data_IF_795234140689
#
_entry.id   IF_795234140689
#
_cell.length_a   1.000
_cell.length_b   1.000
_cell.length_c   1.000
_cell.angle_alpha   90.00
_cell.angle_beta   90.00
_cell.angle_gamma   90.00
#
_symmetry.space_group_name_H-M   'P 1'
#
loop_
_entity.id
_entity.type
_entity.pdbx_description
1 polymer ?
#
# COMPACT_ATOMS: atom_id res chain seq x y z
N UNK A 1 20.39 72.59 -21.79
CA UNK A 1 19.68 71.85 -22.36
C UNK A 1 19.64 70.35 -20.76
N UNK A 2 20.14 70.91 -19.79
CA UNK A 2 20.81 69.92 -18.45
C UNK A 2 20.06 69.80 -17.28
N UNK A 3 19.39 70.83 -17.24
CA UNK A 3 18.75 71.56 -16.19
C UNK A 3 17.14 71.03 -16.11
N UNK A 4 16.67 70.54 -17.00
CA UNK A 4 14.90 70.57 -17.07
C UNK A 4 15.03 69.07 -16.82
N UNK A 5 15.74 68.11 -17.07
CA UNK A 5 15.50 66.70 -16.71
C UNK A 5 15.55 66.02 -15.24
N UNK A 6 16.29 67.00 -14.68
CA UNK A 6 16.77 66.52 -12.85
C UNK A 6 15.43 66.83 -12.69
N UNK A 7 14.75 67.77 -12.72
CA UNK A 7 13.18 67.92 -12.22
C UNK A 7 11.83 67.44 -12.22
N UNK A 8 12.09 66.94 -13.67
CA UNK A 8 10.84 65.76 -14.03
C UNK A 8 11.08 64.37 -13.31
N UNK A 9 12.37 64.20 -12.74
CA UNK A 9 12.80 63.06 -12.21
C UNK A 9 12.60 63.34 -10.55
N UNK A 10 12.64 64.19 -9.94
CA UNK A 10 11.99 64.37 -8.59
C UNK A 10 10.69 64.83 -8.56
N UNK A 11 9.80 65.02 -9.54
CA UNK A 11 8.44 64.96 -9.34
C UNK A 11 7.79 63.86 -9.74
N UNK A 12 8.28 63.12 -9.91
CA UNK A 12 7.80 61.46 -10.55
C UNK A 12 7.67 60.57 -9.30
N UNK A 13 9.14 61.02 -8.39
CA UNK A 13 9.42 60.14 -7.13
C UNK A 13 8.59 60.48 -6.35
N UNK A 14 7.78 61.68 -5.95
CA UNK A 14 6.84 61.92 -5.13
C UNK A 14 5.14 61.85 -4.84
N UNK A 15 5.16 61.66 -5.96
CA UNK A 15 2.99 60.88 -6.20
C UNK A 15 3.23 59.66 -6.25
N UNK A 16 4.70 58.61 -6.20
CA UNK A 16 4.08 57.70 -6.78
C UNK A 16 3.85 56.49 -5.23
N UNK A 17 4.35 57.22 -3.90
CA UNK A 17 4.16 56.77 -2.35
C UNK A 17 2.75 57.13 -1.63
N UNK A 18 1.89 57.81 -2.53
CA UNK A 18 0.66 58.10 -1.81
C UNK A 18 -0.59 58.17 -2.83
N UNK A 19 -1.30 57.06 -3.28
CA UNK A 19 -3.17 56.91 -3.11
C UNK A 19 -3.27 56.14 -3.49
N UNK A 20 -3.44 54.80 -2.48
CA UNK A 20 -4.69 54.29 -1.67
C UNK A 20 -5.29 55.56 -1.43
N UNK A 21 -6.20 55.57 -1.48
CA UNK A 21 -7.80 56.31 -0.89
C UNK A 21 -7.81 57.58 -2.08
N UNK A 22 -9.26 57.27 -3.05
CA UNK A 22 -10.20 57.88 -3.99
C UNK A 22 -10.61 59.71 -2.93
N UNK A 23 -11.51 60.57 -3.74
CA UNK A 23 -11.97 60.55 -4.87
C UNK A 23 -11.41 62.41 -4.65
N UNK A 24 -11.25 62.75 -5.99
CA UNK A 24 -11.60 64.27 -7.03
C UNK A 24 -10.69 64.45 -7.75
N UNK A 25 -11.01 64.12 -9.31
CA UNK A 25 -10.79 65.04 -10.26
C UNK A 25 -11.60 66.35 -10.25
N UNK A 26 -10.72 67.29 -10.09
CA UNK A 26 -11.71 68.26 -10.71
C UNK A 26 -10.13 69.13 -11.33
N UNK A 27 -10.23 68.94 -12.72
CA UNK A 27 -9.53 69.65 -13.66
C UNK A 27 -10.23 70.91 -14.47
N UNK A 28 -9.72 72.35 -14.08
CA UNK A 28 -9.96 73.45 -15.05
C UNK A 28 -10.18 72.99 -16.17
N UNK A 29 -11.40 73.14 -17.51
CA UNK A 29 -11.15 73.87 -18.60
C UNK A 29 -9.50 74.64 -19.08
N UNK A 30 -8.48 73.74 -19.39
CA UNK A 30 -7.89 74.83 -20.86
C UNK A 30 -6.74 73.20 -21.03
N UNK A 31 -6.97 72.19 -21.69
CA UNK A 31 -6.28 71.16 -21.49
C UNK A 31 -6.46 70.43 -22.86
N UNK A 32 -7.18 70.68 -23.82
CA UNK A 32 -7.78 70.14 -24.62
C UNK A 32 -6.99 70.39 -26.09
N UNK A 33 -5.90 71.27 -25.75
CA UNK A 33 -4.88 71.40 -27.44
C UNK A 33 -3.52 70.81 -26.79
N UNK A 34 -3.28 71.12 -25.47
CA UNK A 34 -1.98 70.04 -25.46
C UNK A 34 -1.87 68.28 -25.62
N UNK A 35 -3.31 67.87 -25.07
CA UNK A 35 -3.73 66.44 -25.37
C UNK A 35 -2.97 65.91 -26.40
N UNK A 36 -3.52 66.26 -27.48
CA UNK A 36 -3.39 65.74 -29.26
C UNK A 36 -2.03 66.18 -29.35
N UNK A 37 -0.86 66.95 -29.03
CA UNK A 37 -0.13 66.64 -29.28
C UNK A 37 1.24 65.53 -28.31
N UNK A 38 0.93 65.39 -27.36
CA UNK A 38 1.59 64.39 -26.51
C UNK A 38 0.96 62.85 -27.02
N UNK A 39 -0.25 62.84 -27.86
CA UNK A 39 -0.60 61.69 -28.44
C UNK A 39 0.00 60.76 -29.79
N UNK A 40 0.50 62.26 -30.17
CA UNK A 40 1.53 61.95 -31.90
C UNK A 40 2.82 61.83 -31.47
N UNK A 41 3.66 62.28 -30.29
CA UNK A 41 5.03 61.77 -29.77
C UNK A 41 4.82 60.80 -29.32
N UNK A 42 3.86 60.32 -27.99
CA UNK A 42 3.79 58.81 -27.53
C UNK A 42 3.40 57.52 -28.68
N UNK A 43 3.02 58.14 -29.79
CA UNK A 43 3.03 56.54 -30.83
C UNK A 43 3.91 56.71 -31.72
N UNK A 44 4.46 57.76 -32.22
CA UNK A 44 5.97 57.35 -32.76
C UNK A 44 7.39 56.52 -31.84
N UNK A 45 7.08 57.35 -30.80
CA UNK A 45 8.01 56.13 -29.86
C UNK A 45 8.03 55.12 -29.21
N UNK A 46 6.58 54.27 -29.92
CA UNK A 46 6.21 53.04 -29.68
C UNK A 46 6.80 52.42 -30.64
N UNK A 47 6.55 52.84 -32.47
CA UNK A 47 7.93 51.90 -33.20
C UNK A 47 9.01 52.07 -33.56
N UNK A 48 9.75 52.89 -32.63
CA UNK A 48 11.19 52.82 -32.92
C UNK A 48 12.28 51.99 -31.86
N UNK A 49 11.02 51.70 -30.63
CA UNK A 49 11.87 50.83 -29.78
C UNK A 49 11.70 49.18 -30.25
N UNK A 50 10.84 49.13 -31.30
CA UNK A 50 10.57 47.73 -32.04
C UNK A 50 12.05 47.63 -32.80
N UNK A 51 12.65 48.21 -33.56
CA UNK A 51 14.07 48.09 -34.31
C UNK A 51 15.28 47.99 -33.95
N UNK A 52 15.41 48.38 -33.00
CA UNK A 52 16.75 47.95 -31.86
C UNK A 52 16.83 47.16 -31.28
N UNK A 53 16.99 45.97 -31.06
CA UNK A 53 16.85 44.64 -30.50
C UNK A 53 17.33 44.47 -28.78
N UNK A 54 15.98 44.82 -28.52
CA UNK A 54 16.20 44.40 -27.03
C UNK A 54 16.41 42.67 -26.92
N UNK A 55 17.79 43.00 -26.36
CA UNK A 55 18.50 41.12 -27.01
C UNK A 55 17.76 40.60 -25.34
N UNK A 56 16.66 39.64 -25.88
CA UNK A 56 16.40 38.93 -24.52
C UNK A 56 17.25 37.60 -24.48
N UNK A 57 18.08 38.49 -23.48
CA UNK A 57 19.00 37.30 -23.02
C UNK A 57 18.51 35.71 -23.16
N UNK A 58 19.09 34.95 -24.03
CA UNK A 58 18.50 33.58 -23.83
C UNK A 58 18.72 33.44 -22.84
N UNK A 59 17.25 32.74 -21.74
CA UNK A 59 17.74 32.06 -20.60
C UNK A 59 19.01 31.35 -20.52
N UNK A 60 20.05 31.35 -20.33
CA UNK A 60 21.14 30.88 -20.43
C UNK A 60 20.94 29.33 -20.16
N UNK A 61 21.03 28.46 -21.00
CA UNK A 61 20.67 27.24 -20.88
C UNK A 61 22.26 26.74 -19.69
N UNK A 62 21.68 26.63 -18.47
CA UNK A 62 23.20 26.22 -17.38
C UNK A 62 23.91 24.84 -17.94
N UNK A 63 25.00 25.44 -18.32
CA UNK A 63 25.73 24.33 -19.00
C UNK A 63 26.04 23.04 -17.69
N UNK A 64 25.38 22.46 -17.78
CA UNK A 64 25.56 21.11 -17.18
C UNK A 64 26.84 20.30 -17.02
N UNK A 65 27.49 19.75 -17.75
CA UNK A 65 29.16 19.43 -18.22
C UNK A 65 29.93 21.13 -17.15
N UNK A 66 29.88 21.97 -17.48
CA UNK A 66 30.17 23.09 -16.59
C UNK A 66 30.21 23.41 -14.90
N UNK A 67 28.83 23.00 -14.54
CA UNK A 67 28.41 23.30 -13.05
C UNK A 67 28.93 22.19 -12.65
N UNK A 68 28.93 20.38 -12.96
CA UNK A 68 29.85 19.62 -12.93
C UNK A 68 30.95 19.53 -12.73
N UNK A 69 31.68 20.17 -13.60
CA UNK A 69 33.00 20.24 -13.53
C UNK A 69 33.90 21.13 -12.38
N UNK A 70 32.91 22.33 -12.17
CA UNK A 70 33.31 23.20 -11.08
C UNK A 70 33.15 23.11 -10.02
N UNK A 71 31.78 22.19 -9.37
CA UNK A 71 31.42 22.17 -8.24
C UNK A 71 31.03 20.36 -7.77
N UNK A 72 31.32 19.63 -8.58
CA UNK A 72 31.27 18.44 -8.50
C UNK A 72 32.05 16.87 -9.13
N UNK A 73 32.73 17.71 -9.61
CA UNK A 73 33.88 16.79 -10.47
C UNK A 73 34.65 15.74 -9.14
N UNK A 74 35.18 16.46 -8.48
CA UNK A 74 35.93 16.00 -7.09
C UNK A 74 34.93 15.28 -5.71
N UNK A 75 33.29 15.23 -6.14
CA UNK A 75 33.09 14.47 -4.87
C UNK A 75 32.91 13.05 -4.99
N UNK A 76 32.28 12.16 -4.12
CA UNK A 76 32.45 10.73 -4.35
C UNK A 76 31.15 10.47 -5.42
N UNK A 77 30.89 9.12 -5.32
CA UNK A 77 29.84 8.31 -5.75
C UNK A 77 28.32 8.88 -4.98
N UNK A 78 27.40 9.52 -5.28
CA UNK A 78 25.91 10.11 -4.97
C UNK A 78 25.45 11.01 -5.45
N UNK A 79 24.25 11.40 -4.37
CA UNK A 79 23.34 12.33 -5.24
C UNK A 79 23.52 14.10 -4.68
N UNK A 80 23.74 14.49 -5.95
CA UNK A 80 24.21 15.94 -5.43
C UNK A 80 23.14 17.32 -6.09
N UNK A 81 22.58 17.98 -5.05
CA UNK A 81 21.79 19.08 -5.84
C UNK A 81 22.66 20.39 -5.98
N UNK A 82 22.21 20.89 -7.36
CA UNK A 82 23.18 21.87 -7.47
C UNK A 82 22.58 22.89 -8.75
N UNK A 83 22.48 24.59 -8.42
CA UNK A 83 21.79 24.96 -9.77
C UNK A 83 20.26 24.76 -10.23
N UNK A 84 19.60 24.18 -9.34
CA UNK A 84 18.27 23.72 -9.84
C UNK A 84 18.29 22.40 -10.53
N UNK A 85 19.48 21.77 -10.33
CA UNK A 85 19.36 20.12 -10.79
C UNK A 85 19.85 18.90 -9.43
N UNK A 86 19.21 17.65 -9.57
CA UNK A 86 20.18 16.89 -8.99
C UNK A 86 20.86 15.89 -10.06
N UNK A 87 22.17 16.07 -9.41
CA UNK A 87 23.55 15.44 -10.27
C UNK A 87 23.51 14.14 -9.36
N UNK A 88 23.25 12.79 -10.33
CA UNK A 88 23.58 11.19 -10.08
C UNK A 88 24.79 11.11 -10.24
N UNK A 89 25.94 10.47 -9.44
CA UNK A 89 27.11 9.84 -9.45
C UNK A 89 27.30 8.98 -9.28
N UNK A 90 27.75 7.77 -10.27
CA UNK A 90 27.74 6.49 -10.32
C UNK A 90 28.72 6.03 -10.77
N UNK A 91 29.72 4.92 -10.14
CA UNK A 91 31.10 4.61 -11.23
C UNK A 91 30.61 2.79 -11.45
N UNK A 92 31.71 2.45 -12.10
CA UNK A 92 31.70 0.95 -12.68
C UNK A 92 33.12 0.55 -13.39
N UNK A 93 33.26 -0.58 -12.83
CA UNK A 93 34.57 -1.38 -13.39
C UNK A 93 34.55 -1.06 -14.95
N UNK A 94 35.40 -0.72 -15.56
CA UNK A 94 35.61 -0.81 -16.89
C UNK A 94 35.52 -2.01 -17.81
N UNK A 95 34.76 -2.19 -18.61
CA UNK A 95 35.38 -3.48 -19.36
C UNK A 95 36.33 -3.63 -20.07
N UNK A 96 37.37 -4.32 -20.32
CA UNK A 96 38.26 -4.69 -21.23
C UNK A 96 38.04 -4.76 -22.40
N UNK A 97 36.85 -5.16 -22.91
CA UNK A 97 36.31 -5.16 -24.10
C UNK A 97 35.29 -3.94 -24.76
N UNK A 98 35.95 -3.67 -25.63
CA UNK A 98 36.04 -2.36 -26.50
C UNK A 98 34.15 -2.12 -27.21
N UNK A 99 34.20 -0.38 -26.92
CA UNK A 99 33.45 0.19 -27.76
C UNK A 99 31.48 -0.12 -28.16
N UNK A 100 31.30 -1.18 -27.36
CA UNK A 100 29.88 -1.61 -27.23
C UNK A 100 29.20 -0.62 -25.85
N UNK A 101 27.98 -0.42 -26.64
CA UNK A 101 26.80 0.06 -25.45
C UNK A 101 26.34 -1.19 -25.07
N UNK A 102 26.33 -1.10 -23.50
CA UNK A 102 25.16 -2.51 -23.19
C UNK A 102 26.12 -3.37 -23.11
N UNK A 103 27.60 -3.22 -22.23
CA UNK A 103 28.56 -4.01 -21.53
C UNK A 103 27.85 -4.59 -20.17
N UNK A 104 28.04 -5.70 -19.62
CA UNK A 104 27.43 -5.85 -18.26
C UNK A 104 27.61 -5.02 -17.26
N UNK A 105 29.07 -4.79 -17.29
CA UNK A 105 29.28 -3.48 -16.11
C UNK A 105 28.54 -1.50 -16.86
N UNK A 106 28.61 -1.61 -17.59
CA UNK A 106 27.31 -0.65 -18.32
C UNK A 106 25.84 -0.55 -18.19
N UNK A 107 25.74 -2.18 -17.62
CA UNK A 107 24.38 -2.11 -17.23
C UNK A 107 24.12 -1.76 -15.92
N UNK A 108 25.48 -2.35 -15.08
CA UNK A 108 25.17 -2.43 -13.33
C UNK A 108 25.51 -0.88 -13.24
N UNK A 109 26.16 0.00 -13.47
CA UNK A 109 26.14 1.29 -13.56
C UNK A 109 24.69 2.29 -13.76
N UNK A 110 24.24 1.72 -14.96
CA UNK A 110 22.50 1.63 -15.35
C UNK A 110 21.80 1.83 -14.28
N UNK A 111 21.66 0.36 -14.03
CA UNK A 111 21.21 0.43 -12.61
C UNK A 111 21.08 0.98 -11.55
N UNK A 112 22.27 1.04 -11.38
CA UNK A 112 22.59 2.23 -10.12
C UNK A 112 22.16 3.39 -10.00
N UNK A 113 22.03 4.28 -10.93
CA UNK A 113 21.80 5.32 -11.31
C UNK A 113 19.82 5.24 -11.29
N UNK A 114 19.21 3.87 -11.88
CA UNK A 114 18.16 4.07 -11.94
C UNK A 114 17.57 3.72 -10.60
N UNK A 115 18.48 3.23 -9.86
CA UNK A 115 18.29 2.98 -8.19
C UNK A 115 17.73 4.14 -7.49
N UNK A 116 19.22 4.56 -7.50
CA UNK A 116 18.91 6.05 -6.73
C UNK A 116 17.87 7.04 -7.28
N UNK A 117 17.92 6.75 -8.63
CA UNK A 117 16.80 8.34 -9.20
C UNK A 117 15.45 7.69 -9.11
N UNK A 118 14.85 6.25 -8.70
CA UNK A 118 14.04 5.94 -8.10
C UNK A 118 13.32 5.91 -6.56
N UNK A 119 14.81 5.80 -6.01
CA UNK A 119 14.74 6.50 -4.88
C UNK A 119 14.54 8.21 -4.32
N UNK A 120 15.57 8.60 -4.53
CA UNK A 120 14.71 10.17 -4.93
C UNK A 120 13.42 10.40 -5.66
N UNK A 121 12.33 9.63 -6.78
CA UNK A 121 11.39 10.07 -7.21
C UNK A 121 10.37 9.44 -5.97
N UNK A 122 10.89 8.21 -5.07
CA UNK A 122 9.68 7.86 -3.67
C UNK A 122 9.83 9.39 -2.91
N UNK A 123 11.01 9.06 -2.34
CA UNK A 123 11.02 10.11 -1.33
C UNK A 123 10.60 12.14 -1.75
N UNK A 124 10.54 12.51 -2.50
CA UNK A 124 9.66 13.49 -3.23
C UNK A 124 8.67 13.50 -3.62
N UNK A 125 7.88 12.23 -3.73
CA UNK A 125 6.37 12.18 -4.65
C UNK A 125 5.64 11.89 -3.31
N UNK A 126 6.10 10.99 -2.18
CA UNK A 126 4.91 10.36 -1.65
C UNK A 126 6.02 11.07 -0.05
N UNK A 127 5.11 10.63 1.05
CA UNK A 127 4.93 10.85 2.37
C UNK A 127 4.13 9.86 2.77
N UNK A 128 4.23 8.51 3.86
CA UNK A 128 3.06 8.06 4.49
C UNK A 128 3.55 8.64 5.81
N UNK A 129 2.31 9.04 6.48
CA UNK A 129 1.93 9.58 8.30
C UNK A 129 2.68 8.13 8.78
N UNK A 130 2.94 8.02 10.14
CA UNK A 130 3.32 6.98 11.40
C UNK A 130 1.56 6.47 11.35
N UNK A 131 1.81 5.18 11.11
CA UNK A 131 0.75 4.19 11.05
C UNK A 131 1.16 3.48 11.93
N UNK A 132 -0.10 2.29 12.75
CA UNK A 132 0.43 0.92 13.47
C UNK A 132 -0.13 -0.12 12.96
N UNK A 133 -0.41 -0.45 11.53
CA UNK A 133 -0.41 -1.33 10.89
C UNK A 133 0.26 -2.71 11.41
N UNK A 134 -0.37 -3.62 11.51
CA UNK A 134 0.40 -5.35 11.54
C UNK A 134 -0.28 -6.03 10.87
N UNK A 135 0.39 -7.28 10.67
CA UNK A 135 2.09 -7.17 10.76
C UNK A 135 2.55 -6.08 10.07
N UNK A 136 4.08 -6.03 10.02
CA UNK A 136 5.21 -5.25 9.64
C UNK A 136 5.18 -5.68 8.19
N UNK A 137 5.23 -6.69 7.65
CA UNK A 137 5.24 -7.34 6.43
C UNK A 137 3.73 -6.63 5.54
N UNK A 138 2.75 -6.65 6.07
CA UNK A 138 1.26 -6.25 5.42
C UNK A 138 1.86 -4.42 5.55
N UNK A 139 2.02 -3.93 6.35
CA UNK A 139 1.99 -2.19 6.70
C UNK A 139 2.77 -2.20 5.28
N UNK A 140 4.50 -2.47 5.28
CA UNK A 140 4.89 -2.43 4.22
C UNK A 140 4.23 -2.65 2.43
N UNK A 141 3.71 -4.12 2.82
CA UNK A 141 2.90 -4.06 1.38
C UNK A 141 2.15 -2.90 0.69
N UNK A 142 1.37 -2.71 1.86
CA UNK A 142 0.33 -1.58 1.99
C UNK A 142 1.10 -0.03 1.30
N UNK A 143 2.09 0.30 1.62
CA UNK A 143 3.04 1.15 1.42
C UNK A 143 3.77 1.26 -0.08
N UNK A 144 4.22 0.32 -0.30
CA UNK A 144 4.53 -0.28 -1.62
C UNK A 144 3.41 0.20 -2.69
N UNK A 145 2.24 -0.67 -2.53
CA UNK A 145 1.52 -0.06 -3.32
C UNK A 145 0.91 1.15 -3.47
N UNK A 146 0.59 1.74 -2.44
CA UNK A 146 0.44 3.45 -2.44
C UNK A 146 1.44 4.10 -3.32
N UNK A 147 2.51 3.41 -2.86
CA UNK A 147 4.36 4.59 -3.77
C UNK A 147 4.02 4.15 -4.95
N UNK A 148 3.80 2.90 -5.57
CA UNK A 148 3.40 2.34 -6.67
C UNK A 148 2.29 3.25 -7.40
N UNK A 149 1.33 3.26 -7.00
CA UNK A 149 0.33 3.99 -7.77
C UNK A 149 0.87 5.77 -8.35
N UNK A 150 1.62 6.15 -7.33
CA UNK A 150 1.80 7.70 -7.38
C UNK A 150 3.02 8.01 -8.19
N UNK A 151 3.73 7.14 -7.97
CA UNK A 151 5.06 7.02 -8.77
C UNK A 151 5.06 6.95 -10.02
N UNK A 152 4.24 5.54 -10.63
CA UNK A 152 4.83 4.93 -12.23
C UNK A 152 3.50 6.07 -12.64
N UNK A 153 3.20 7.27 -12.42
CA UNK A 153 2.67 7.98 -13.39
C UNK A 153 4.08 9.46 -13.13
N UNK A 154 4.93 9.44 -12.55
CA UNK A 154 5.93 10.28 -12.49
C UNK A 154 6.78 10.18 -13.60
N UNK A 155 6.98 10.94 -14.99
CA UNK A 155 7.85 10.71 -15.95
C UNK A 155 9.44 11.55 -16.12
N UNK A 156 10.38 11.28 -14.76
CA UNK A 156 11.29 11.72 -14.91
C UNK A 156 12.37 11.87 -16.21
N UNK A 157 12.71 13.09 -17.27
CA UNK A 157 14.08 13.15 -18.21
C UNK A 157 14.94 13.39 -17.29
N UNK A 158 15.88 12.66 -17.78
CA UNK A 158 17.57 13.08 -17.24
C UNK A 158 18.26 13.54 -18.56
N UNK A 159 19.74 14.31 -18.57
CA UNK A 159 20.62 14.25 -19.36
C UNK A 159 22.01 13.52 -18.83
N UNK A 160 22.65 13.49 -19.51
CA UNK A 160 24.10 12.62 -19.39
C UNK A 160 24.80 13.45 -19.82
N UNK A 161 25.64 13.83 -18.24
CA UNK A 161 26.28 15.19 -18.10
C UNK A 161 28.27 14.55 -18.15
N UNK A 162 28.60 13.65 -17.95
CA UNK A 162 29.60 13.03 -17.88
C UNK A 162 30.03 11.46 -18.31
N UNK A 163 30.86 11.40 -18.77
CA UNK A 163 31.19 9.67 -18.32
C UNK A 163 32.86 9.64 -19.18
N UNK A 164 33.60 9.53 -17.61
CA UNK A 164 35.15 9.69 -17.62
C UNK A 164 35.45 8.89 -17.29
N UNK A 165 36.57 8.04 -17.74
CA UNK A 165 37.53 7.19 -17.15
C UNK A 165 38.48 7.29 -16.46
N UNK A 166 38.42 7.15 -14.86
CA UNK A 166 39.21 6.99 -14.23
C UNK A 166 40.71 6.45 -14.06
N UNK A 167 41.53 6.46 -13.48
CA UNK A 167 42.55 6.21 -12.66
C UNK A 167 41.96 4.36 -12.33
N UNK A 168 42.94 3.45 -12.69
CA UNK A 168 42.28 1.77 -12.62
C UNK A 168 41.26 1.28 -13.39
N UNK A 169 40.84 1.93 -13.66
CA UNK A 169 40.40 1.44 -14.74
C UNK A 169 38.60 1.35 -14.64
N UNK A 170 38.28 2.38 -13.98
CA UNK A 170 36.96 2.73 -13.64
C UNK A 170 36.08 3.89 -14.46
N UNK A 171 34.96 3.92 -14.84
CA UNK A 171 34.10 4.74 -15.55
C UNK A 171 33.19 5.04 -14.52
N UNK A 172 33.35 6.81 -14.38
CA UNK A 172 32.62 7.63 -13.73
C UNK A 172 31.20 8.80 -14.56
N UNK A 173 30.16 7.64 -14.48
CA UNK A 173 29.08 8.13 -15.14
C UNK A 173 27.71 9.08 -14.11
N UNK A 174 27.74 10.15 -14.75
CA UNK A 174 27.12 11.81 -13.97
C UNK A 174 25.80 11.93 -14.93
N UNK A 175 24.70 11.65 -14.20
CA UNK A 175 23.42 12.49 -14.85
C UNK A 175 22.71 13.14 -14.14
N UNK A 176 21.92 14.15 -14.77
CA UNK A 176 21.77 15.27 -14.29
C UNK A 176 19.89 15.54 -14.65
N UNK A 177 19.03 15.63 -13.51
CA UNK A 177 17.99 16.02 -13.63
C UNK A 177 17.38 17.24 -13.01
N UNK A 178 17.00 17.95 -14.05
CA UNK A 178 16.41 19.12 -13.39
C UNK A 178 14.90 18.95 -12.19
N UNK A 179 15.36 20.07 -10.96
CA UNK A 179 14.43 19.52 -9.69
C UNK A 179 13.03 19.97 -10.24
N UNK A 180 12.75 20.80 -10.77
CA UNK A 180 11.46 20.92 -11.30
C UNK A 180 10.90 19.96 -12.14
N UNK A 181 11.26 18.79 -12.17
CA UNK A 181 10.97 17.65 -12.94
C UNK A 181 10.14 16.63 -12.16
N UNK A 182 10.74 16.99 -10.55
CA UNK A 182 10.17 16.40 -9.60
C UNK A 182 8.88 16.98 -9.18
N UNK A 183 7.63 16.14 -8.50
CA UNK A 183 6.54 17.19 -8.24
C UNK A 183 6.48 17.81 -7.32
N UNK A 184 6.33 18.65 -6.87
CA UNK A 184 6.39 20.49 -6.61
C UNK A 184 6.00 20.42 -4.95
N UNK A 185 4.63 19.17 -4.57
CA UNK A 185 4.37 18.88 -3.72
C UNK A 185 4.07 17.18 -3.17
N UNK A 186 4.60 16.71 -2.70
CA UNK A 186 4.66 15.10 -1.77
C UNK A 186 2.99 15.08 -1.80
N UNK A 187 2.75 13.87 -2.39
CA UNK A 187 1.16 13.01 -1.74
C UNK A 187 1.69 12.74 -0.36
N UNK A 188 0.57 13.31 0.52
CA UNK A 188 0.45 12.38 2.05
C UNK A 188 -0.14 11.61 2.25
N UNK A 189 -0.22 10.51 2.34
CA UNK A 189 -1.13 9.15 2.75
C UNK A 189 -1.25 9.66 4.35
N UNK A 190 -2.40 9.69 4.22
CA UNK A 190 -2.91 9.19 6.17
C UNK A 190 -2.48 8.20 6.50
N UNK A 191 -2.57 8.01 7.66
CA UNK A 191 -2.32 6.91 8.44
C UNK A 191 -4.02 5.52 7.61
N UNK A 192 -4.93 6.16 8.22
CA UNK A 192 -6.44 6.03 7.47
C UNK A 192 -6.15 4.96 5.73
N UNK A 193 -6.12 5.91 5.04
CA UNK A 193 -5.49 5.40 3.86
C UNK A 193 -4.33 4.24 4.10
N UNK A 194 -3.40 4.16 4.66
CA UNK A 194 -2.38 2.52 4.77
C UNK A 194 -2.97 1.66 5.07
N UNK A 195 -3.79 1.77 6.31
CA UNK A 195 -4.84 0.93 6.73
C UNK A 195 -6.47 0.29 6.02
N UNK A 196 -6.70 1.09 5.23
CA UNK A 196 -7.54 1.15 4.06
C UNK A 196 -6.67 -0.05 3.22
N UNK A 197 -5.62 0.33 2.51
CA UNK A 197 -4.79 -0.53 1.74
C UNK A 197 -4.36 -1.61 2.39
N UNK A 198 -3.94 -1.93 3.35
CA UNK A 198 -3.87 -3.27 3.71
C UNK A 198 -5.17 -3.74 4.30
N UNK A 199 -6.00 -3.64 4.35
CA UNK A 199 -7.41 -4.41 4.53
C UNK A 199 -7.78 -4.94 2.89
N UNK A 200 -7.84 -4.14 1.94
CA UNK A 200 -7.71 -4.04 0.54
C UNK A 200 -6.93 -5.61 -0.07
N UNK A 201 -5.50 -5.15 0.33
CA UNK A 201 -4.80 -6.03 0.05
C UNK A 201 -4.75 -7.51 0.69
N UNK A 202 -5.11 -7.80 1.89
CA UNK A 202 -5.74 -9.02 2.62
C UNK A 202 -7.14 -9.43 2.08
N UNK A 203 -7.76 -8.62 1.71
CA UNK A 203 -9.80 -9.14 0.89
C UNK A 203 -8.50 -10.13 -0.52
N UNK A 204 -7.93 -8.92 -1.26
CA UNK A 204 -7.64 -9.74 -2.39
C UNK A 204 -6.69 -10.92 -2.27
N UNK A 205 -5.69 -10.72 -1.65
CA UNK A 205 -4.76 -12.19 -0.94
C UNK A 205 -5.59 -13.41 -0.71
N UNK A 206 -7.17 -13.38 0.29
CA UNK A 206 -7.98 -14.28 0.29
C UNK A 206 -8.86 -14.47 -0.36
N UNK A 207 -9.80 -13.69 -1.43
CA UNK A 207 -10.38 -13.73 -2.04
C UNK A 207 -9.57 -14.79 -3.63
N UNK A 208 -8.03 -14.41 -3.89
CA UNK A 208 -7.34 -15.13 -4.35
C UNK A 208 -6.64 -16.12 -4.27
N UNK A 209 -6.97 -16.83 -3.00
CA UNK A 209 -6.53 -17.89 -2.35
C UNK A 209 -4.69 -17.90 -2.70
N UNK A 210 -4.37 -16.68 -2.11
CA UNK A 210 -2.76 -16.90 -2.01
C UNK A 210 -2.38 -16.90 -0.96
N UNK A 211 -2.74 -18.28 -0.47
CA UNK A 211 -2.06 -18.48 1.05
C UNK A 211 -0.66 -18.41 1.34
N UNK A 212 0.05 -19.05 0.33
CA UNK A 212 1.46 -18.50 0.58
C UNK A 212 2.24 -17.38 0.70
N UNK A 213 1.32 -15.98 0.10
CA UNK A 213 1.32 -14.99 0.29
C UNK A 213 1.13 -14.53 1.86
N UNK A 214 -0.41 -14.95 2.07
CA UNK A 214 -0.60 -14.66 3.38
C UNK A 214 0.07 -15.48 4.66
N UNK A 215 1.19 -16.27 4.14
CA UNK A 215 1.62 -17.32 5.24
C UNK A 215 3.31 -16.40 5.34
N UNK A 216 3.67 -15.46 4.30
CA UNK A 216 4.29 -14.92 4.40
C UNK A 216 3.99 -13.39 5.11
N UNK A 217 3.03 -13.34 4.95
CA UNK A 217 2.97 -12.29 5.45
C UNK A 217 2.55 -12.06 7.37
N UNK A 218 1.94 -13.18 7.94
CA UNK A 218 2.00 -13.95 8.85
C UNK A 218 3.10 -14.69 9.34
N UNK A 219 4.37 -14.65 8.80
CA UNK A 219 5.46 -15.42 9.09
C UNK A 219 6.43 -15.26 10.59
N UNK A 220 6.56 -14.04 10.59
CA UNK A 220 6.72 -13.38 12.08
C UNK A 220 6.30 -14.16 13.34
N UNK A 221 7.35 -14.87 14.15
CA UNK A 221 6.31 -15.29 15.65
C UNK A 221 5.91 -14.07 16.15
N UNK A 222 4.16 -14.07 16.02
CA UNK A 222 3.70 -12.79 17.02
C UNK A 222 2.25 -13.38 17.07
N UNK A 223 1.41 -12.60 17.51
CA UNK A 223 0.43 -12.54 18.04
C UNK A 223 -0.61 -13.40 16.76
N UNK A 224 -0.61 -14.10 15.52
CA UNK A 224 -0.72 -14.17 14.63
C UNK A 224 0.01 -15.06 14.27
N UNK A 225 0.47 -16.01 15.09
CA UNK A 225 1.06 -17.45 14.94
C UNK A 225 -0.56 -18.62 14.00
N UNK A 226 -1.61 -18.39 14.91
CA UNK A 226 -2.76 -19.51 14.85
C UNK A 226 -2.79 -19.07 12.93
N UNK A 227 -2.76 -18.03 12.57
CA UNK A 227 -3.08 -17.73 11.03
C UNK A 227 -2.49 -18.25 9.97
N UNK A 228 -1.09 -18.42 10.97
CA UNK A 228 0.23 -18.69 10.03
C UNK A 228 0.07 -20.30 9.70
N UNK A 229 -0.12 -20.84 10.95
CA UNK A 229 -0.39 -22.19 10.59
C UNK A 229 -1.84 -22.84 9.67
N UNK A 230 -2.83 -22.00 10.00
CA UNK A 230 -3.83 -22.10 9.52
C UNK A 230 -3.83 -21.97 7.66
N UNK A 231 -2.83 -20.92 7.32
CA UNK A 231 -2.44 -20.93 5.84
C UNK A 231 -1.72 -21.61 5.60
N UNK A 232 -0.77 -21.87 6.05
CA UNK A 232 0.68 -23.38 6.33
C UNK A 232 -0.13 -24.27 5.44
N UNK A 233 -1.06 -25.12 6.41
CA UNK A 233 -2.36 -26.09 6.29
C UNK A 233 -2.96 -25.85 4.95
N UNK A 234 -3.80 -24.49 4.44
CA UNK A 234 -4.38 -24.26 3.07
C UNK A 234 -3.06 -24.40 1.61
N UNK A 235 -2.44 -23.92 2.29
CA UNK A 235 -1.76 -23.82 1.39
C UNK A 235 -0.55 -25.30 0.90
N UNK A 236 -0.38 -25.99 1.33
CA UNK A 236 -0.21 -27.82 1.24
C UNK A 236 -1.26 -28.45 2.36
N UNK A 237 -2.59 -28.79 1.26
CA UNK A 237 -3.07 -29.64 2.03
C UNK A 237 -3.39 -31.06 1.76
N UNK A 238 -2.36 -31.51 1.19
CA UNK A 238 -2.09 -32.90 1.14
C UNK A 238 -1.00 -33.36 2.60
N UNK A 239 -0.55 -32.03 3.28
CA UNK A 239 0.25 -32.54 3.64
C UNK A 239 -0.38 -33.17 5.56
N UNK A 240 -1.21 -33.07 5.87
CA UNK A 240 -1.58 -33.29 6.74
C UNK A 240 -3.56 -33.22 6.65
N UNK A 241 -3.50 -34.50 6.05
CA UNK A 241 -5.14 -34.81 5.86
C UNK A 241 -5.20 -36.36 6.52
N UNK A 242 -6.59 -36.27 7.66
CA UNK A 242 -7.10 -37.39 8.09
C UNK A 242 -8.19 -37.83 6.65
N UNK A 243 -8.08 -39.09 7.13
CA UNK A 243 -8.57 -39.94 6.19
C UNK A 243 -9.84 -40.53 7.56
N UNK A 244 -10.99 -41.38 7.05
CA UNK A 244 -11.77 -41.97 7.72
C UNK A 244 -11.93 -43.40 7.45
N UNK A 245 -11.42 -44.30 8.55
CA UNK A 245 -11.42 -45.80 8.13
C UNK A 245 -12.54 -45.98 7.16
N UNK A 246 -12.16 -46.95 5.54
CA UNK A 246 -13.33 -47.63 4.77
C UNK A 246 -14.44 -48.16 5.06
N UNK A 247 -14.44 -48.95 6.87
CA UNK A 247 -14.83 -49.57 7.15
C UNK A 247 -16.01 -49.21 8.14
N UNK A 248 -17.49 -48.38 8.02
CA UNK A 248 -17.67 -48.41 9.13
C UNK A 248 -17.76 -49.02 10.16
N UNK A 249 -17.70 -50.36 10.18
CA UNK A 249 -17.85 -52.11 10.53
C UNK A 249 -16.65 -52.20 12.58
N UNK A 250 -16.23 -51.19 12.47
CA UNK A 250 -15.30 -50.84 13.83
C UNK A 250 -15.73 -49.49 14.29
N UNK A 251 -16.61 -48.76 14.52
CA UNK A 251 -17.34 -47.76 14.91
C UNK A 251 -18.29 -48.75 16.23
N UNK A 252 -17.25 -48.92 17.34
CA UNK A 252 -17.97 -49.65 18.44
C UNK A 252 -18.14 -48.60 19.63
N UNK A 253 -19.76 -48.97 19.65
CA UNK A 253 -20.90 -48.13 20.13
C UNK A 253 -21.79 -46.95 19.19
N UNK A 254 -22.81 -47.14 19.52
CA UNK A 254 -23.79 -46.26 18.77
C UNK A 254 -24.23 -45.08 19.14
N UNK A 255 -22.55 -44.71 20.52
CA UNK A 255 -22.70 -43.42 20.46
C UNK A 255 -20.87 -42.80 20.14
N UNK A 256 -20.16 -43.98 19.29
CA UNK A 256 -19.19 -43.15 18.66
C UNK A 256 -19.14 -41.91 17.59
N UNK A 257 -19.57 -41.15 18.12
CA UNK A 257 -20.06 -39.53 17.31
C UNK A 257 -18.58 -38.72 16.91
N UNK A 258 -17.48 -39.45 17.12
CA UNK A 258 -16.04 -38.93 17.21
C UNK A 258 -14.88 -39.48 16.33
N UNK A 259 -15.40 -39.50 15.44
CA UNK A 259 -14.40 -40.19 14.54
C UNK A 259 -13.75 -39.28 13.63
N UNK A 260 -14.99 -38.25 13.51
CA UNK A 260 -14.14 -36.78 12.89
C UNK A 260 -13.49 -36.01 14.20
N UNK A 261 -14.36 -35.99 14.99
CA UNK A 261 -14.38 -34.81 16.42
C UNK A 261 -12.81 -35.18 17.47
N UNK A 262 -12.67 -36.60 17.72
CA UNK A 262 -11.47 -36.93 18.31
C UNK A 262 -10.35 -37.08 17.19
N UNK A 263 -10.71 -36.95 16.02
CA UNK A 263 -9.29 -37.18 15.30
C UNK A 263 -8.70 -35.34 15.25
N UNK A 264 -10.01 -34.79 14.67
CA UNK A 264 -9.66 -33.52 14.58
C UNK A 264 -8.99 -32.83 16.37
N UNK A 265 -9.76 -33.54 17.18
CA UNK A 265 -9.22 -32.89 18.53
C UNK A 265 -7.40 -33.01 18.82
N UNK A 266 -7.32 -33.95 18.58
CA UNK A 266 -6.35 -35.00 19.01
C UNK A 266 -4.99 -34.51 18.13
N UNK A 267 -5.22 -33.83 17.02
CA UNK A 267 -4.17 -32.80 15.94
C UNK A 267 -4.74 -31.29 16.33
N UNK A 268 -5.14 -30.78 17.51
CA UNK A 268 -5.67 -29.89 17.91
C UNK A 268 -6.26 -29.07 17.00
N UNK A 269 -6.98 -29.17 16.10
CA UNK A 269 -7.98 -28.55 15.53
C UNK A 269 -7.59 -27.95 14.12
N UNK A 270 -6.11 -28.85 13.44
CA UNK A 270 -5.62 -28.13 12.85
C UNK A 270 -4.78 -29.48 11.75
N UNK A 271 -5.79 -29.79 11.34
CA UNK A 271 -5.81 -30.82 10.22
C UNK A 271 -6.92 -31.03 8.84
N UNK A 272 -7.17 -31.55 7.74
CA UNK A 272 -8.30 -31.45 6.96
C UNK A 272 -8.72 -32.67 7.15
N UNK A 273 -9.88 -32.99 7.69
CA UNK A 273 -10.88 -34.12 7.40
C UNK A 273 -11.51 -34.28 6.53
N UNK A 274 -11.26 -35.24 6.05
CA UNK A 274 -11.75 -36.23 4.76
C UNK A 274 -12.56 -37.39 4.70
N UNK A 275 -13.29 -38.09 4.16
CA UNK A 275 -13.83 -39.21 4.19
C UNK A 275 -14.25 -40.29 2.66
N UNK A 276 -13.65 -41.01 2.52
CA UNK A 276 -14.02 -41.94 1.15
C UNK A 276 -15.00 -41.85 0.59
N UNK A 277 -16.05 -41.61 1.45
CA UNK A 277 -17.99 -41.70 0.83
C UNK A 277 -18.80 -40.09 1.66
N UNK A 278 -18.57 -39.80 0.89
CA UNK A 278 -19.69 -37.72 2.10
C UNK A 278 -21.32 -38.52 1.53
N UNK A 279 -21.79 -38.21 2.55
CA UNK A 279 -23.67 -38.58 2.31
C UNK A 279 -23.81 -36.81 2.35
N UNK A 280 -23.55 -35.85 1.61
CA UNK A 280 -24.25 -34.63 1.90
C UNK A 280 -25.54 -34.62 2.00
N UNK A 281 -26.58 -35.54 1.87
CA UNK A 281 -28.06 -35.01 1.58
C UNK A 281 -28.06 -35.27 3.37
N UNK A 282 -27.47 -36.26 3.69
CA UNK A 282 -27.66 -36.50 5.18
C UNK A 282 -27.40 -35.34 6.25
N UNK A 283 -25.42 -34.76 5.57
CA UNK A 283 -25.42 -34.16 6.24
C UNK A 283 -25.90 -32.69 6.70
N UNK A 284 -27.05 -32.26 5.31
CA UNK A 284 -27.39 -31.37 5.43
C UNK A 284 -29.05 -31.49 6.07
N UNK A 285 -29.17 -32.44 6.39
CA UNK A 285 -30.67 -32.72 6.81
C UNK A 285 -30.11 -33.01 8.61
N UNK A 286 -28.96 -33.30 9.16
CA UNK A 286 -28.87 -33.12 10.60
C UNK A 286 -28.62 -32.23 10.65
N UNK A 287 -27.85 -31.36 9.73
CA UNK A 287 -27.54 -29.84 10.50
C UNK A 287 -28.64 -28.81 10.27
N UNK A 288 -29.85 -29.20 9.31
CA UNK A 288 -31.07 -28.51 9.53
C UNK A 288 -32.19 -28.45 10.54
N UNK A 289 -32.13 -30.05 11.01
CA UNK A 289 -32.29 -30.55 12.62
C UNK A 289 -31.36 -29.82 13.47
N UNK A 290 -29.97 -29.43 13.81
CA UNK A 290 -29.20 -28.64 14.72
C UNK A 290 -29.72 -27.67 14.76
N UNK A 291 -30.01 -26.83 13.30
CA UNK A 291 -30.38 -25.16 13.22
C UNK A 291 -31.15 -24.98 13.83
N UNK A 292 -32.53 -25.79 13.80
CA UNK A 292 -33.64 -25.67 14.47
C UNK A 292 -33.85 -25.61 15.57
N UNK A 293 -33.04 -26.38 16.29
CA UNK A 293 -32.82 -26.36 17.47
C UNK A 293 -32.16 -25.43 18.08
N UNK A 294 -31.51 -24.96 17.52
CA UNK A 294 -30.28 -23.66 17.92
C UNK A 294 -31.20 -22.28 18.36
N UNK A 295 -31.94 -22.70 17.03
CA UNK A 295 -32.73 -21.28 16.66
C UNK A 295 -34.08 -21.36 17.53
N UNK A 296 -34.46 -22.23 18.29
CA UNK A 296 -35.40 -22.88 19.22
C UNK A 296 -34.95 -23.03 20.99
N UNK A 297 -33.47 -22.67 20.93
CA UNK A 297 -33.02 -22.60 22.41
C UNK A 297 -32.82 -23.47 22.87
N UNK A 298 -33.10 -25.46 22.15
CA UNK A 298 -33.36 -26.11 22.90
C UNK A 298 -31.99 -26.59 23.37
N UNK A 299 -31.76 -27.68 24.00
CA UNK A 299 -30.59 -28.51 24.86
C UNK A 299 -29.47 -28.70 24.00
N UNK A 300 -28.37 -28.15 24.59
CA UNK A 300 -26.84 -27.91 24.11
C UNK A 300 -26.58 -29.02 22.92
N UNK A 301 -26.55 -30.37 24.50
CA UNK A 301 -26.65 -31.73 23.47
C UNK A 301 -26.61 -32.54 22.76
N UNK A 302 -28.16 -31.97 22.33
CA UNK A 302 -29.07 -32.39 21.39
C UNK A 302 -28.69 -31.87 19.75
N UNK A 303 -27.82 -30.22 20.20
CA UNK A 303 -27.68 -29.72 19.08
C UNK A 303 -26.04 -30.01 18.58
N UNK A 304 -25.05 -30.50 20.14
CA UNK A 304 -24.33 -30.88 19.53
C UNK A 304 -24.14 -32.25 18.86
N UNK A 305 -25.00 -33.37 19.09
CA UNK A 305 -25.41 -34.97 18.95
C UNK A 305 -25.66 -34.44 17.09
N UNK A 306 -26.55 -33.82 16.75
CA UNK A 306 -27.18 -33.54 15.62
C UNK A 306 -25.74 -32.70 14.69
N UNK A 307 -25.15 -32.05 15.06
CA UNK A 307 -23.85 -31.79 14.53
C UNK A 307 -22.94 -32.07 13.93
N UNK A 308 -22.32 -33.34 15.39
CA UNK A 308 -21.46 -34.14 15.38
C UNK A 308 -21.85 -35.35 14.20
N UNK A 309 -23.22 -35.78 13.78
CA UNK A 309 -23.58 -36.79 13.06
C UNK A 309 -23.86 -35.99 11.57
N UNK A 310 -23.95 -34.47 11.46
CA UNK A 310 -23.96 -33.74 10.15
C UNK A 310 -22.15 -34.15 9.95
N UNK A 311 -21.24 -34.09 10.43
CA UNK A 311 -19.87 -33.57 10.34
C UNK A 311 -19.65 -35.12 10.19
N UNK A 312 -19.94 -36.52 10.77
CA UNK A 312 -19.60 -37.42 10.08
C UNK A 312 -20.01 -37.98 9.18
N UNK A 313 -21.42 -37.50 8.56
CA UNK A 313 -21.52 -37.59 7.32
C UNK A 313 -21.13 -36.56 6.26
N UNK A 314 -20.61 -35.72 6.27
CA UNK A 314 -19.52 -34.59 5.40
C UNK A 314 -18.66 -34.24 6.48
N UNK A 315 -17.51 -34.75 6.60
CA UNK A 315 -16.66 -33.57 7.47
C UNK A 315 -15.81 -32.26 7.08
N UNK A 316 -16.35 -32.14 6.15
CA UNK A 316 -16.15 -30.83 4.73
C UNK A 316 -17.85 -30.10 4.94
N UNK A 317 -18.69 -30.51 6.12
CA UNK A 317 -20.08 -29.41 5.64
C UNK A 317 -19.53 -28.09 6.47
N UNK A 318 -19.09 -27.29 5.92
CA UNK A 318 -18.59 -25.91 6.43
C UNK A 318 -19.99 -25.42 7.68
N UNK A 319 -21.03 -25.35 7.13
CA UNK A 319 -22.16 -24.80 8.27
C UNK A 319 -22.23 -25.59 9.35
N UNK A 320 -21.65 -26.82 9.66
CA UNK A 320 -22.02 -27.24 10.88
C UNK A 320 -21.16 -27.06 11.62
N UNK A 321 -19.97 -26.86 10.98
CA UNK A 321 -18.42 -26.22 11.67
C UNK A 321 -19.01 -24.89 12.40
N UNK A 322 -18.84 -23.99 11.71
CA UNK A 322 -19.34 -22.96 12.14
C UNK A 322 -20.80 -22.78 13.28
N UNK A 323 -21.48 -23.90 13.28
CA UNK A 323 -22.69 -23.73 14.72
C UNK A 323 -22.18 -24.55 15.43
N UNK A 324 -21.12 -25.16 15.28
CA UNK A 324 -20.73 -26.25 16.41
C UNK A 324 -19.66 -25.08 17.24
N UNK A 325 -18.75 -24.29 16.62
CA UNK A 325 -17.76 -23.58 16.59
C UNK A 325 -18.79 -22.35 18.29
N UNK A 326 -20.09 -22.03 17.11
CA UNK A 326 -20.81 -20.85 17.90
C UNK A 326 -21.68 -21.70 19.08
N UNK A 327 -22.12 -22.85 19.44
CA UNK A 327 -22.24 -23.63 20.05
C UNK A 327 -21.40 -23.71 21.07
N UNK A 328 -19.84 -24.33 21.29
CA UNK A 328 -19.20 -24.19 22.04
C UNK A 328 -18.69 -22.92 22.78
N UNK A 329 -19.15 -21.62 22.10
CA UNK A 329 -18.38 -20.54 22.87
C UNK A 329 -19.47 -20.41 23.88
N UNK A 330 -20.20 -21.00 23.88
CA UNK A 330 -21.64 -20.74 25.02
C UNK A 330 -21.46 -21.90 26.23
N UNK A 331 -20.94 -23.08 25.39
CA UNK A 331 -21.00 -24.53 26.31
C UNK A 331 -19.44 -25.05 27.06
N UNK A 332 -18.68 -24.73 26.03
CA UNK A 332 -16.99 -25.50 26.25
C UNK A 332 -15.96 -24.31 25.15
N UNK A 333 -16.11 -23.56 26.25
CA UNK A 333 -14.93 -22.64 25.58
C UNK A 333 -13.34 -23.16 24.82
N UNK A 334 -13.05 -24.10 25.12
CA UNK A 334 -11.68 -24.89 24.58
C UNK A 334 -11.89 -25.43 23.73
N UNK A 335 -12.99 -26.26 23.19
CA UNK A 335 -13.43 -26.26 22.23
C UNK A 335 -14.08 -26.12 21.29
N UNK A 336 -14.50 -24.39 21.21
CA UNK A 336 -14.88 -23.33 20.40
C UNK A 336 -14.07 -23.24 19.52
N UNK A 337 -12.72 -22.76 20.27
CA UNK A 337 -11.29 -22.69 18.79
C UNK A 337 -10.93 -24.29 18.03
N UNK A 338 -11.53 -25.11 18.61
CA UNK A 338 -11.08 -25.98 17.63
C UNK A 338 -12.19 -26.06 16.40
N UNK A 339 -13.26 -25.71 16.69
CA UNK A 339 -14.62 -25.68 15.94
C UNK A 339 -14.19 -24.38 14.64
N UNK A 340 -13.87 -23.52 15.06
CA UNK A 340 -13.76 -22.43 14.59
C UNK A 340 -12.40 -22.76 13.56
N UNK A 341 -11.54 -23.36 14.42
CA UNK A 341 -10.22 -23.77 13.08
C UNK A 341 -10.65 -24.41 12.09
N UNK A 342 -11.49 -25.33 12.28
CA UNK A 342 -11.89 -26.29 11.19
C UNK A 342 -13.26 -25.68 10.22
N UNK A 343 -13.82 -24.96 10.58
CA UNK A 343 -14.36 -23.83 9.95
C UNK A 343 -13.97 -22.60 8.99
N UNK A 344 -12.40 -22.48 9.74
CA UNK A 344 -11.40 -21.54 8.52
C UNK A 344 -10.77 -22.44 7.99
N UNK A 345 -10.67 -24.07 7.82
CA UNK A 345 -10.21 -24.97 7.25
C UNK A 345 -10.91 -24.87 5.76
N UNK A 346 -12.36 -25.56 6.11
CA UNK A 346 -13.49 -25.60 5.53
C UNK A 346 -14.24 -24.74 4.45
N UNK A 347 -14.15 -23.41 5.31
CA UNK A 347 -14.76 -22.32 3.94
C UNK A 347 -13.79 -21.54 3.53
N UNK A 348 -12.26 -21.94 3.63
CA UNK A 348 -10.98 -21.25 2.48
C UNK A 348 -11.00 -19.91 2.91
N UNK A 349 -10.57 -20.15 4.74
CA UNK A 349 -10.44 -18.68 5.65
C UNK A 349 -11.41 -17.38 5.17
N UNK A 350 -12.74 -17.89 4.89
CA UNK A 350 -13.93 -16.64 4.75
C UNK A 350 -13.57 -15.77 5.50
N UNK A 351 -13.92 -14.93 5.38
CA UNK A 351 -14.16 -13.62 6.46
C UNK A 351 -15.06 -13.94 7.70
N UNK A 352 -15.98 -14.39 7.27
CA UNK A 352 -16.56 -14.62 8.73
C UNK A 352 -16.35 -16.04 9.51
N UNK A 353 -15.06 -16.36 8.92
CA UNK A 353 -14.42 -17.80 9.86
C UNK A 353 -13.39 -17.23 10.69
N UNK A 354 -12.72 -15.91 10.16
CA UNK A 354 -11.78 -15.33 11.12
C UNK A 354 -12.87 -14.38 12.25
N UNK A 355 -14.11 -14.23 11.83
CA UNK A 355 -14.65 -13.35 12.81
C UNK A 355 -15.13 -14.56 14.04
N UNK A 356 -15.20 -15.96 13.56
CA UNK A 356 -15.75 -17.21 14.57
C UNK A 356 -14.62 -17.73 15.32
N UNK A 357 -13.20 -17.07 14.65
CA UNK A 357 -11.97 -17.76 15.24
C UNK A 357 -11.29 -16.87 16.31
N UNK A 358 -11.56 -15.22 15.67
CA UNK A 358 -11.01 -14.44 16.89
C UNK A 358 -11.89 -14.50 18.36
N UNK A 359 -13.38 -15.00 18.12
CA UNK A 359 -14.40 -14.70 19.40
C UNK A 359 -13.83 -16.19 20.13
N UNK A 360 -13.89 -17.32 19.14
CA UNK A 360 -13.59 -18.15 20.14
C UNK A 360 -12.11 -18.72 20.87
N UNK A 361 -11.52 -17.57 20.52
CA UNK A 361 -10.02 -17.29 21.28
C UNK A 361 -9.85 -16.07 22.37
N UNK A 362 -10.90 -15.32 22.67
CA UNK A 362 -11.13 -14.53 23.26
C UNK A 362 -10.68 -15.60 25.20
N UNK A 363 -11.46 -16.20 25.51
CA UNK A 363 -10.96 -17.14 26.65
C UNK A 363 -9.86 -17.51 26.61
N UNK A 364 -9.30 -18.35 25.93
CA UNK A 364 -8.04 -18.86 25.89
C UNK A 364 -6.87 -18.48 25.25
N UNK A 365 -7.01 -17.12 24.45
CA UNK A 365 -5.56 -17.33 23.82
C UNK A 365 -6.10 -15.46 23.26
N UNK A 366 -6.05 -14.46 24.52
CA UNK A 366 -7.01 -13.17 24.25
C UNK A 366 -5.83 -12.13 23.23
N UNK A 367 -4.57 -12.42 23.10
CA UNK A 367 -3.53 -11.74 22.50
C UNK A 367 -4.28 -11.70 21.37
N UNK A 368 -3.74 -13.20 20.91
CA UNK A 368 -4.04 -13.78 19.62
C UNK A 368 -5.51 -13.54 18.89
N UNK A 369 -6.75 -13.12 19.72
CA UNK A 369 -7.96 -12.76 19.43
C UNK A 369 -7.99 -11.13 19.31
N UNK A 370 -6.94 -10.27 19.93
CA UNK A 370 -7.63 -8.73 19.93
C UNK A 370 -6.49 -8.35 18.58
N UNK A 371 -5.46 -9.26 18.41
CA UNK A 371 -4.98 -9.08 17.02
C UNK A 371 -5.45 -9.68 15.94
N UNK A 372 -6.25 -10.21 15.65
CA UNK A 372 -7.22 -10.89 14.71
C UNK A 372 -8.73 -10.00 14.76
N UNK A 373 -9.26 -9.35 15.78
CA UNK A 373 -9.31 -8.26 15.79
C UNK A 373 -9.04 -6.81 15.42
N UNK A 374 -8.12 -6.54 15.42
CA UNK A 374 -7.58 -5.14 14.89
C UNK A 374 -7.65 -5.39 13.53
N UNK A 375 -7.27 -6.51 12.85
CA UNK A 375 -6.59 -6.92 11.25
C UNK A 375 -8.04 -6.52 10.73
N UNK A 376 -9.56 -7.48 11.00
CA UNK A 376 -10.67 -7.17 11.17
C UNK A 376 -10.81 -6.07 10.31
N UNK A 377 -10.73 -4.99 11.52
CA UNK A 377 -11.00 -3.72 11.28
C UNK A 377 -10.95 -3.01 10.25
N UNK A 378 -9.52 -3.49 9.67
CA UNK A 378 -9.02 -3.13 8.30
C UNK A 378 -9.83 -3.57 7.40
N UNK A 379 -9.99 -4.97 7.28
CA UNK A 379 -10.71 -5.32 6.33
C UNK A 379 -12.24 -5.16 6.31
N UNK A 380 -12.93 -4.52 7.63
CA UNK A 380 -14.34 -4.08 7.58
C UNK A 380 -14.50 -2.53 6.44
N UNK A 381 -13.16 -2.40 6.23
CA UNK A 381 -13.35 -0.96 5.64
C UNK A 381 -13.73 -1.17 4.48
N UNK A 382 -12.95 -2.37 3.75
CA UNK A 382 -12.60 -2.24 2.23
C UNK A 382 -13.60 -3.61 1.54
N UNK A 383 -14.66 -4.50 2.75
CA UNK A 383 -15.55 -5.18 2.36
C UNK A 383 -16.99 -5.14 2.84
N UNK A 384 -18.02 -5.73 2.68
CA UNK A 384 -19.03 -6.14 3.23
C UNK A 384 -19.11 -7.17 3.77
N UNK A 385 -19.32 -6.96 5.23
CA UNK A 385 -19.91 -7.59 6.44
C UNK A 385 -21.07 -7.70 6.74
N UNK A 386 -21.89 -8.65 7.18
CA UNK A 386 -22.71 -8.95 7.80
C UNK A 386 -22.87 -8.03 9.17
N UNK A 387 -24.44 -7.39 9.73
CA UNK A 387 -24.10 -6.32 10.79
C UNK A 387 -23.68 -7.17 12.12
N UNK A 388 -23.96 -8.49 12.13
CA UNK A 388 -23.28 -9.56 13.06
C UNK A 388 -21.69 -9.14 13.27
N UNK A 389 -20.93 -9.65 12.24
CA UNK A 389 -19.33 -9.26 12.14
C UNK A 389 -19.04 -8.15 12.68
N UNK A 390 -19.69 -7.10 11.73
CA UNK A 390 -19.29 -5.74 12.64
C UNK A 390 -19.41 -5.08 13.61
N UNK A 391 -20.70 -6.17 14.69
CA UNK A 391 -20.66 -5.97 15.87
C UNK A 391 -19.13 -6.69 16.54
N UNK A 392 -19.13 -7.72 16.13
CA UNK A 392 -18.30 -8.52 17.24
C UNK A 392 -16.59 -7.60 16.77
N UNK A 393 -16.43 -7.18 15.42
CA UNK A 393 -15.38 -6.27 15.30
C UNK A 393 -15.08 -5.19 16.21
N UNK A 394 -16.38 -4.24 16.13
CA UNK A 394 -16.22 -3.02 16.84
C UNK A 394 -16.18 -3.34 18.21
N UNK A 395 -16.82 -4.06 18.97
CA UNK A 395 -16.81 -4.43 20.61
C UNK A 395 -18.31 -4.36 20.85
#
# INVERSE_FOLDING_TARGET
MMRLKLVVLLLVQRCGAALHLAPRCILPKDSWQTANWLRGVLLNFSWVVSLTGGIALPAQALDLPAIYQQHLAEKPVGRYEQDGYLFIITQAQCSDESKHAGTAQGKIAEAAFYAQLAEEVQTRTVRIAPHAVAPSTLARLAEQALIRAEVSSVNIRHQKVADVRLPNCVKRQVRAVAINSFVSQPTLFSAAQVEQKAGELLVAMLQQHQYSQLMTVFAEPSEFSVLYQLFELLSASDSRTWQAPNQIEQMRDSYDINGVLAAVKSYQGILYANVLSTNKLAADTFYQQANSLFKQGVSPELIEQKLSLSLNADPQHTQSWKLLSSLFRAINPDEAVYAAKQYFIHSEASLSAWVSLFKALEPSSPAQAQAIQILMRYVAQSTELTAWEIKQIKG
#
